data_IF_640376817745
#
_entry.id   IF_640376817745
#
_cell.length_a   1.000
_cell.length_b   1.000
_cell.length_c   1.000
_cell.angle_alpha   90.00
_cell.angle_beta   90.00
_cell.angle_gamma   90.00
#
_symmetry.space_group_name_H-M   'P 1'
#
loop_
_entity.id
_entity.type
_entity.pdbx_description
1 polymer ?
#
# COMPACT_ATOMS: atom_id res chain seq x y z
N UNK A 1 11.50 -28.01 37.40
CA UNK A 1 11.80 -29.04 35.79
C UNK A 1 11.40 -27.97 34.92
N UNK A 2 12.72 -27.64 33.98
CA UNK A 2 13.02 -27.28 33.08
C UNK A 2 12.49 -27.17 31.94
N UNK A 3 11.40 -26.57 31.17
CA UNK A 3 11.14 -27.21 30.17
C UNK A 3 11.46 -26.50 29.00
N UNK A 4 12.37 -26.97 27.99
CA UNK A 4 12.95 -26.03 26.91
C UNK A 4 12.42 -25.75 25.88
N UNK A 5 11.99 -24.31 25.83
CA UNK A 5 11.21 -24.16 24.21
C UNK A 5 11.76 -24.36 23.58
N UNK A 6 11.66 -24.90 22.13
CA UNK A 6 11.80 -24.43 21.17
C UNK A 6 11.45 -23.51 20.04
N UNK A 7 12.44 -22.38 20.31
CA UNK A 7 12.20 -21.81 19.04
C UNK A 7 11.97 -22.26 17.76
N UNK A 8 11.09 -21.79 17.10
CA UNK A 8 11.20 -22.81 15.49
C UNK A 8 10.48 -21.78 14.48
N UNK A 9 10.23 -21.63 13.10
CA UNK A 9 9.86 -20.89 12.51
C UNK A 9 8.27 -21.58 12.17
N UNK A 10 7.38 -20.76 12.14
CA UNK A 10 5.93 -21.18 11.41
C UNK A 10 5.32 -20.57 10.23
N UNK A 11 6.19 -21.09 9.70
CA UNK A 11 4.80 -21.50 7.69
C UNK A 11 5.22 -22.54 7.26
N UNK A 12 4.41 -23.29 6.67
CA UNK A 12 4.00 -24.21 6.08
C UNK A 12 3.78 -23.64 5.12
N UNK A 13 4.58 -24.09 3.79
CA UNK A 13 4.10 -23.84 2.63
C UNK A 13 5.61 -24.40 1.51
N UNK A 14 6.68 -25.32 2.30
CA UNK A 14 7.58 -25.84 1.74
C UNK A 14 8.88 -26.19 2.43
N UNK A 15 8.92 -27.18 2.77
CA UNK A 15 10.21 -27.71 3.41
C UNK A 15 10.86 -27.08 5.12
N UNK A 16 10.49 -27.53 5.44
CA UNK A 16 11.52 -27.75 7.14
C UNK A 16 12.33 -29.08 7.15
N UNK A 17 13.27 -28.85 7.62
CA UNK A 17 15.01 -29.21 7.82
C UNK A 17 15.35 -28.73 8.98
N UNK A 18 14.98 -29.55 9.88
CA UNK A 18 14.97 -29.57 11.36
C UNK A 18 16.73 -29.00 11.72
N UNK A 19 16.74 -28.73 13.32
CA UNK A 19 18.04 -28.40 13.77
C UNK A 19 19.25 -29.77 12.82
N UNK A 20 19.76 -28.64 12.27
CA UNK A 20 21.14 -29.53 11.55
C UNK A 20 20.76 -30.07 10.55
N UNK A 21 20.13 -28.88 9.66
CA UNK A 21 19.86 -29.58 8.44
C UNK A 21 19.41 -28.75 7.16
N UNK A 22 19.05 -27.63 7.43
CA UNK A 22 18.78 -26.64 6.49
C UNK A 22 19.85 -26.32 4.96
N UNK A 23 19.61 -27.15 4.02
CA UNK A 23 20.68 -25.62 2.53
C UNK A 23 20.05 -24.73 2.92
N UNK A 24 21.12 -23.70 3.83
CA UNK A 24 21.01 -22.49 4.10
C UNK A 24 21.92 -21.72 2.40
N UNK A 25 21.25 -20.99 1.68
CA UNK A 25 21.36 -20.36 0.57
C UNK A 25 22.37 -19.29 0.81
N UNK A 26 22.66 -18.90 2.06
CA UNK A 26 23.53 -17.76 2.79
C UNK A 26 22.71 -16.56 2.72
N UNK A 27 21.55 -16.63 2.77
CA UNK A 27 20.18 -15.79 3.12
C UNK A 27 19.97 -15.60 4.49
N UNK A 28 20.36 -14.35 5.11
CA UNK A 28 19.45 -14.27 6.87
C UNK A 28 18.18 -15.24 6.98
N UNK A 29 18.16 -15.77 8.13
CA UNK A 29 16.72 -16.02 8.88
C UNK A 29 15.69 -14.86 9.21
N UNK A 30 14.67 -14.50 8.81
CA UNK A 30 13.89 -13.61 9.17
C UNK A 30 13.21 -13.75 10.47
N UNK A 31 12.63 -12.32 11.20
CA UNK A 31 12.73 -12.57 12.68
C UNK A 31 10.94 -12.50 12.72
N UNK A 32 10.58 -12.80 13.72
CA UNK A 32 8.64 -12.47 13.34
C UNK A 32 8.25 -11.57 15.00
N UNK A 33 7.92 -10.15 14.55
CA UNK A 33 8.06 -9.56 15.45
C UNK A 33 6.19 -9.24 15.78
N UNK A 34 5.68 -9.31 16.94
CA UNK A 34 4.76 -9.11 17.29
C UNK A 34 4.71 -7.64 18.29
N UNK A 35 3.25 -6.79 17.74
CA UNK A 35 3.14 -5.34 18.29
C UNK A 35 1.70 -5.12 18.94
N UNK A 36 1.78 -4.82 19.74
CA UNK A 36 0.05 -4.21 20.39
C UNK A 36 0.28 -3.00 20.96
N UNK A 37 -0.56 -2.39 20.20
CA UNK A 37 -0.40 -0.80 20.81
C UNK A 37 -1.03 -0.26 22.24
N UNK A 38 -1.68 -1.40 22.88
CA UNK A 38 -2.07 -1.37 24.20
C UNK A 38 -1.59 -2.20 25.10
N UNK A 39 -0.44 -3.64 25.17
CA UNK A 39 0.08 -4.08 26.08
C UNK A 39 1.36 -3.89 25.80
N UNK A 40 1.89 -3.90 24.56
CA UNK A 40 3.33 -3.80 24.33
C UNK A 40 4.19 -2.69 25.15
N UNK A 41 5.75 -3.35 25.15
CA UNK A 41 6.65 -2.80 25.32
C UNK A 41 7.80 -2.21 24.42
N UNK A 42 8.49 -0.48 23.98
CA UNK A 42 9.58 -1.21 23.12
C UNK A 42 10.65 -1.48 24.12
N UNK A 43 10.93 -1.52 24.96
CA UNK A 43 12.03 -2.77 26.01
C UNK A 43 12.03 -3.91 25.10
N UNK A 44 11.08 -4.73 24.94
CA UNK A 44 10.83 -5.99 25.56
C UNK A 44 11.16 -6.57 23.78
N UNK A 45 10.96 -7.97 23.73
CA UNK A 45 11.77 -8.73 22.30
C UNK A 45 10.69 -8.47 21.22
N UNK A 46 9.45 -8.03 21.81
CA UNK A 46 8.12 -8.74 20.53
C UNK A 46 8.51 -10.04 19.98
N UNK A 47 9.15 -11.00 20.33
CA UNK A 47 9.21 -12.20 19.52
C UNK A 47 7.72 -13.19 20.28
N UNK A 48 7.22 -13.02 20.60
CA UNK A 48 5.63 -13.32 21.23
C UNK A 48 4.36 -12.36 21.60
N UNK A 49 3.10 -12.55 21.54
CA UNK A 49 2.12 -11.74 22.48
C UNK A 49 2.13 -11.64 23.88
N UNK A 50 3.16 -12.48 24.14
CA UNK A 50 3.81 -12.29 25.94
C UNK A 50 4.43 -11.65 26.16
N UNK A 51 5.38 -10.82 25.21
CA UNK A 51 5.88 -10.10 25.39
C UNK A 51 6.29 -8.47 24.04
N UNK A 52 4.70 -8.39 23.41
CA UNK A 52 4.86 -7.64 22.09
C UNK A 52 5.63 -6.18 22.49
N UNK A 53 5.98 -6.25 21.54
CA UNK A 53 6.20 -4.17 21.12
C UNK A 53 5.27 -3.41 20.94
N UNK A 54 5.72 -1.67 21.62
CA UNK A 54 4.57 -1.26 21.85
C UNK A 54 4.38 -0.82 20.43
N UNK A 55 5.46 -0.26 19.26
CA UNK A 55 5.63 0.49 18.19
C UNK A 55 5.88 0.19 16.87
N UNK A 56 5.17 -0.25 15.49
CA UNK A 56 5.70 -0.35 14.52
C UNK A 56 7.41 0.02 14.36
N UNK A 57 7.28 1.18 14.54
CA UNK A 57 8.40 2.13 14.41
C UNK A 57 9.84 0.97 14.86
N UNK A 58 9.72 0.24 16.51
CA UNK A 58 10.80 -0.33 16.88
C UNK A 58 10.86 -1.59 16.26
N UNK A 59 9.82 -2.33 15.82
CA UNK A 59 9.51 -3.53 14.97
C UNK A 59 10.58 -3.37 13.75
N UNK A 60 10.27 -2.18 13.28
CA UNK A 60 11.07 -2.01 12.16
C UNK A 60 12.48 -1.71 12.65
N UNK A 61 12.85 -1.13 13.30
CA UNK A 61 14.52 -0.73 13.73
C UNK A 61 14.99 -2.25 14.12
N UNK A 62 14.65 -3.13 14.74
CA UNK A 62 15.10 -4.22 15.68
C UNK A 62 15.04 -5.52 14.04
N UNK A 63 14.20 -5.23 12.49
CA UNK A 63 14.28 -5.91 11.69
C UNK A 63 15.79 -5.74 11.12
N UNK A 64 15.95 -7.10 10.32
CA UNK A 64 17.59 -7.18 9.68
C UNK A 64 17.14 -7.00 7.85
N UNK A 65 17.83 -6.24 7.59
CA UNK A 65 18.08 -5.42 6.30
C UNK A 65 17.96 -6.93 5.12
N UNK A 66 17.16 -7.22 4.43
CA UNK A 66 17.36 -8.41 3.21
C UNK A 66 16.85 -9.82 4.22
N UNK A 67 16.34 -9.90 5.36
CA UNK A 67 16.10 -11.31 5.86
C UNK A 67 14.43 -10.74 6.05
N UNK A 68 13.76 -11.97 5.42
CA UNK A 68 12.29 -12.17 5.66
C UNK A 68 11.52 -11.93 6.74
N UNK A 69 11.82 -10.99 7.28
CA UNK A 69 11.20 -10.60 8.57
C UNK A 69 9.48 -10.02 8.33
N UNK A 70 8.63 -10.52 9.67
CA UNK A 70 7.22 -10.60 9.83
C UNK A 70 7.14 -9.59 10.58
N UNK A 71 6.29 -8.57 10.23
CA UNK A 71 5.82 -7.81 11.63
C UNK A 71 4.27 -7.82 11.78
N UNK A 72 3.99 -8.49 13.03
CA UNK A 72 2.23 -8.09 12.89
C UNK A 72 1.65 -7.28 14.13
N UNK A 73 1.11 -6.36 13.70
CA UNK A 73 0.32 -5.45 15.10
C UNK A 73 -1.02 -6.21 14.73
N UNK A 74 -1.38 -5.63 16.52
CA UNK A 74 -2.99 -5.47 16.77
C UNK A 74 -3.37 -3.90 17.43
N UNK A 75 -4.29 -3.43 17.46
CA UNK A 75 -4.51 -2.34 18.00
C UNK A 75 -4.98 -1.10 17.19
N UNK A 76 -4.75 -0.05 17.75
CA UNK A 76 -4.80 1.61 17.45
C UNK A 76 -3.20 2.46 17.52
N UNK A 77 -2.42 2.27 16.16
CA UNK A 77 -0.99 2.87 16.69
C UNK A 77 -1.68 4.42 16.18
N UNK A 78 -1.01 5.55 16.67
CA UNK A 78 -0.64 6.70 16.07
C UNK A 78 1.42 7.39 16.22
N UNK A 79 1.41 6.49 14.76
CA UNK A 79 2.64 6.79 14.23
C UNK A 79 2.97 6.64 12.82
N UNK A 80 3.78 7.53 12.43
CA UNK A 80 4.37 7.55 11.30
C UNK A 80 5.31 6.41 10.87
N UNK A 81 5.42 5.74 10.01
CA UNK A 81 6.38 4.70 9.52
C UNK A 81 6.93 4.79 7.97
N UNK A 82 8.42 4.23 8.55
CA UNK A 82 9.41 4.54 7.22
C UNK A 82 9.95 2.62 7.10
N UNK A 83 9.86 2.17 6.32
CA UNK A 83 9.89 1.05 5.81
C UNK A 83 11.45 1.29 5.02
N UNK A 84 12.42 0.93 5.93
CA UNK A 84 14.04 1.17 4.79
C UNK A 84 14.62 0.11 4.58
N UNK A 85 14.27 -0.82 5.08
CA UNK A 85 14.62 -2.19 5.40
C UNK A 85 13.91 -3.16 3.99
N UNK A 86 15.14 -4.11 3.25
CA UNK A 86 13.98 -4.80 2.53
C UNK A 86 13.27 -6.21 2.93
N UNK A 87 12.83 -7.04 2.00
CA UNK A 87 11.92 -8.14 2.78
C UNK A 87 11.33 -8.72 3.99
N UNK A 88 10.59 -7.01 4.13
CA UNK A 88 9.63 -6.79 5.04
C UNK A 88 8.12 -7.23 4.56
N UNK A 89 7.55 -7.77 5.98
CA UNK A 89 6.29 -7.84 5.66
C UNK A 89 5.49 -7.60 6.77
N UNK A 90 4.93 -6.29 6.62
CA UNK A 90 3.90 -5.27 7.86
C UNK A 90 2.51 -5.90 7.27
N UNK A 91 2.07 -6.69 8.58
CA UNK A 91 0.81 -7.68 8.72
C UNK A 91 -0.11 -6.99 9.49
N UNK A 92 -1.33 -6.89 9.06
CA UNK A 92 -2.42 -6.39 10.57
C UNK A 92 -2.88 -7.37 11.06
N UNK A 93 -3.66 -7.78 11.75
CA UNK A 93 -4.27 -8.45 12.72
C UNK A 93 -5.85 -8.57 12.58
N UNK A 94 -6.83 -8.81 12.06
CA UNK A 94 -8.08 -8.91 11.70
C UNK A 94 -8.47 -10.10 12.64
N UNK A 95 -8.54 -9.97 14.19
CA UNK A 95 -9.64 -10.73 14.56
C UNK A 95 -9.63 -10.15 16.89
N UNK A 96 -10.63 -9.95 17.00
CA UNK A 96 -10.39 -10.47 18.81
C UNK A 96 -10.00 -9.20 19.30
N UNK A 97 -9.69 -8.85 18.83
CA UNK A 97 -9.18 -6.94 19.94
C UNK A 97 -9.14 -5.86 18.96
N UNK A 98 -9.67 -5.89 17.70
CA UNK A 98 -9.95 -4.74 16.75
C UNK A 98 -9.22 -4.96 15.38
N UNK A 99 -9.04 -4.02 14.39
CA UNK A 99 -8.33 -4.39 13.52
C UNK A 99 -7.21 -3.47 13.72
N UNK A 100 -5.95 -3.80 12.92
CA UNK A 100 -4.91 -2.60 13.24
C UNK A 100 -4.80 -1.21 12.82
N UNK A 101 -5.19 -0.37 13.02
CA UNK A 101 -5.12 0.79 12.62
C UNK A 101 -4.11 1.81 12.25
N UNK A 102 -3.21 2.09 11.86
CA UNK A 102 -1.86 3.09 11.47
C UNK A 102 -2.80 4.72 11.32
N UNK A 103 -2.54 5.43 12.36
CA UNK A 103 -3.13 6.72 12.04
C UNK A 103 -1.94 7.81 12.35
N UNK A 104 -1.58 8.49 11.29
CA UNK A 104 -0.58 9.39 11.25
C UNK A 104 -0.50 10.27 12.38
N UNK A 105 0.27 10.77 12.97
CA UNK A 105 0.55 11.91 14.21
C UNK A 105 1.12 13.07 13.47
N UNK A 106 0.07 14.03 13.45
CA UNK A 106 0.60 15.33 13.42
C UNK A 106 1.76 16.26 13.84
N UNK A 107 2.86 15.46 14.20
CA UNK A 107 4.18 16.14 14.49
C UNK A 107 4.92 15.54 13.32
N UNK A 108 5.14 15.63 12.09
CA UNK A 108 6.37 15.95 11.07
C UNK A 108 7.35 15.11 10.85
N UNK A 109 6.58 14.00 10.85
CA UNK A 109 8.14 12.53 11.24
C UNK A 109 8.55 11.90 9.88
N UNK A 110 7.33 11.84 9.10
CA UNK A 110 6.91 11.38 7.84
C UNK A 110 6.21 12.21 6.49
N UNK A 111 6.44 11.62 5.05
CA UNK A 111 5.54 12.41 4.07
C UNK A 111 4.20 11.94 3.77
N UNK A 112 4.01 10.67 4.74
CA UNK A 112 2.96 9.89 4.66
C UNK A 112 2.98 8.92 6.01
N UNK A 113 1.40 8.48 6.22
CA UNK A 113 1.11 6.87 7.43
C UNK A 113 2.11 6.42 7.25
N UNK A 114 2.48 5.47 5.90
CA UNK A 114 3.25 4.41 5.74
C UNK A 114 4.40 5.15 4.32
N UNK A 115 5.83 5.07 4.55
CA UNK A 115 6.84 5.71 3.79
C UNK A 115 7.32 4.64 3.11
N UNK A 116 7.54 3.78 1.78
CA UNK A 116 8.37 2.58 1.56
C UNK A 116 9.32 3.05 0.84
N UNK A 117 10.67 2.59 1.27
CA UNK A 117 11.85 3.15 0.90
C UNK A 117 12.81 2.13 0.34
N UNK A 118 11.96 0.71 0.64
CA UNK A 118 13.23 -0.16 0.22
C UNK A 118 12.54 -1.31 -1.18
N UNK A 119 12.75 -2.43 -1.13
CA UNK A 119 12.54 -3.51 -2.02
C UNK A 119 12.02 -5.08 -1.29
N UNK A 120 10.88 -5.64 -2.12
CA UNK A 120 10.93 -7.02 -1.18
C UNK A 120 9.75 -6.53 -0.33
N UNK A 121 8.74 -5.33 0.06
CA UNK A 121 7.82 -4.59 0.86
C UNK A 121 6.35 -5.27 0.77
N UNK A 122 6.03 -6.44 1.12
CA UNK A 122 4.25 -7.00 1.93
C UNK A 122 3.70 -5.80 2.73
N UNK A 123 2.89 -5.16 2.53
CA UNK A 123 1.89 -4.51 3.44
C UNK A 123 0.48 -5.02 3.47
N UNK A 124 -0.08 -5.62 4.22
CA UNK A 124 -1.38 -6.56 4.11
C UNK A 124 -2.22 -5.94 5.35
N UNK A 125 -3.39 -6.70 5.16
CA UNK A 125 -4.82 -6.60 6.92
C UNK A 125 -4.46 -5.60 7.60
N UNK A 126 -4.68 -4.24 6.76
CA UNK A 126 -4.55 -3.30 8.49
C UNK A 126 -5.36 -2.40 7.16
N UNK A 127 -5.75 -0.70 8.17
CA UNK A 127 -6.03 -0.03 8.05
C UNK A 127 -5.28 0.97 8.32
N UNK A 128 -4.73 2.05 6.83
CA UNK A 128 -4.23 3.00 6.68
C UNK A 128 -4.89 4.45 6.55
N UNK A 129 -4.51 5.11 7.57
CA UNK A 129 -5.37 6.45 7.67
C UNK A 129 -4.04 7.68 7.36
N UNK A 130 -4.26 8.35 6.26
CA UNK A 130 -3.63 9.56 5.65
C UNK A 130 -4.41 10.53 5.98
N UNK A 131 -3.01 11.80 6.27
CA UNK A 131 -3.97 13.01 6.62
C UNK A 131 -3.16 14.50 5.46
N UNK A 132 -4.06 15.18 5.65
CA UNK A 132 -3.92 16.75 5.18
C UNK A 132 -3.10 17.81 6.25
N UNK A 133 -1.89 18.28 6.08
CA UNK A 133 -2.01 19.65 6.97
C UNK A 133 -1.73 20.70 6.10
N UNK A 134 -1.71 21.87 6.66
CA UNK A 134 -1.86 22.97 5.98
C UNK A 134 -0.44 22.95 5.13
N UNK A 135 -0.98 22.86 3.80
CA UNK A 135 -0.06 22.97 2.85
C UNK A 135 1.19 22.23 2.60
N UNK A 136 0.66 20.83 2.74
CA UNK A 136 1.29 19.94 2.48
C UNK A 136 0.52 18.25 2.17
N UNK A 137 0.34 17.35 1.38
CA UNK A 137 -0.20 16.23 1.01
C UNK A 137 0.09 14.98 1.68
N UNK A 138 -0.05 14.14 2.61
CA UNK A 138 0.27 13.41 3.12
C UNK A 138 -0.46 12.03 2.37
N UNK A 139 0.28 11.07 1.60
CA UNK A 139 -0.81 9.64 1.28
C UNK A 139 -1.00 9.04 2.91
N UNK A 140 -2.01 8.07 2.65
CA UNK A 140 -1.91 6.71 3.77
C UNK A 140 -0.61 6.05 3.40
N UNK A 141 -0.31 5.79 1.96
CA UNK A 141 0.78 5.23 1.66
C UNK A 141 1.43 5.77 0.49
N UNK A 142 2.95 5.95 0.76
CA UNK A 142 3.68 6.47 -0.20
C UNK A 142 4.57 5.41 -0.49
N UNK A 143 4.98 5.20 -2.34
CA UNK A 143 5.73 3.74 -2.26
C UNK A 143 6.66 4.71 -3.08
N UNK A 144 8.21 5.16 -2.37
CA UNK A 144 9.28 5.95 -2.83
C UNK A 144 10.34 5.65 -2.91
N UNK A 145 11.07 5.37 -4.04
CA UNK A 145 12.57 4.57 -4.51
C UNK A 145 13.45 5.20 -4.70
N UNK A 146 13.99 6.64 -3.91
CA UNK A 146 14.94 7.04 -4.20
C UNK A 146 15.86 6.35 -4.00
N UNK A 147 16.95 6.29 -4.86
CA UNK A 147 18.80 5.89 -4.71
C UNK A 147 18.34 3.98 -4.77
N UNK A 148 17.58 3.41 -5.26
CA UNK A 148 17.24 1.87 -5.41
C UNK A 148 16.32 1.12 -5.79
N UNK A 149 15.73 1.98 -6.46
CA UNK A 149 14.15 0.65 -6.27
C UNK A 149 13.54 0.68 -5.39
N UNK A 150 11.92 1.11 -5.33
CA UNK A 150 11.25 0.58 -4.23
C UNK A 150 10.23 -0.60 -5.10
N UNK A 151 10.22 -1.45 -4.40
CA UNK A 151 9.20 -2.75 -5.08
C UNK A 151 8.31 -3.41 -3.93
N UNK A 152 7.05 -2.88 -3.96
CA UNK A 152 5.99 -3.39 -2.85
C UNK A 152 5.20 -3.88 -3.41
N UNK A 153 3.78 -4.50 -2.54
CA UNK A 153 2.82 -5.28 -2.73
C UNK A 153 2.08 -5.03 -1.52
N UNK A 154 1.28 -3.94 -1.84
CA UNK A 154 -0.23 -3.74 -1.04
C UNK A 154 -1.11 -4.44 -1.35
N UNK A 155 -1.96 -5.38 -0.11
CA UNK A 155 -2.87 -5.79 -0.09
C UNK A 155 -4.20 -6.14 0.73
N UNK A 156 -4.96 -5.92 0.89
CA UNK A 156 -6.16 -6.77 1.48
C UNK A 156 -5.98 -5.37 2.70
N UNK A 157 -5.70 -3.75 2.48
CA UNK A 157 -5.74 -3.02 3.12
C UNK A 157 -7.00 -1.89 2.79
N UNK A 158 -7.45 -1.55 4.38
CA UNK A 158 -8.52 -0.27 4.22
C UNK A 158 -7.42 1.26 4.14
N UNK A 159 -7.54 1.95 2.75
CA UNK A 159 -6.84 3.33 2.68
C UNK A 159 -7.78 4.18 3.10
N UNK A 160 -7.78 5.13 4.11
CA UNK A 160 -8.77 6.49 4.36
C UNK A 160 -8.37 7.65 4.61
N UNK A 161 -9.08 8.62 4.95
CA UNK A 161 -8.50 9.71 5.33
C UNK A 161 -9.49 10.40 6.94
N UNK A 162 -8.61 11.02 7.76
CA UNK A 162 -8.94 11.64 8.84
C UNK A 162 -10.01 12.56 9.10
N UNK A 163 -9.65 13.94 7.73
CA UNK A 163 -10.84 14.67 7.16
C UNK A 163 -10.99 15.11 6.31
N UNK A 164 -11.86 14.05 5.71
CA UNK A 164 -13.04 14.32 4.59
C UNK A 164 -13.17 15.63 4.43
N UNK A 165 -12.47 16.58 3.65
CA UNK A 165 -13.00 17.56 3.53
C UNK A 165 -12.79 18.22 1.61
N UNK A 166 -13.75 18.16 0.94
CA UNK A 166 -13.34 18.84 -0.63
C UNK A 166 -12.50 19.27 -0.78
N UNK A 167 -11.94 20.46 -0.30
CA UNK A 167 -10.33 20.75 -0.28
C UNK A 167 -9.04 20.86 0.02
N UNK A 168 -9.15 19.33 0.83
CA UNK A 168 -8.25 18.74 1.68
C UNK A 168 -8.40 17.60 1.93
N UNK A 169 -8.51 16.56 0.64
CA UNK A 169 -8.04 15.27 0.67
C UNK A 169 -6.62 15.42 0.00
N UNK A 170 -5.68 14.32 0.82
CA UNK A 170 -4.56 13.49 -0.03
C UNK A 170 -4.80 12.16 -0.56
N UNK A 171 -3.95 11.94 -0.98
CA UNK A 171 -3.87 10.41 -1.81
C UNK A 171 -4.02 9.41 -0.94
N UNK A 172 -5.00 8.20 -1.37
CA UNK A 172 -4.96 6.72 -0.92
C UNK A 172 -3.50 6.20 -0.60
N UNK A 173 -3.11 6.03 -2.08
CA UNK A 173 -1.46 5.65 -2.22
C UNK A 173 -0.76 6.48 -3.58
N UNK A 174 0.06 7.23 -3.02
CA UNK A 174 1.26 7.55 -4.32
C UNK A 174 2.62 6.67 -4.41
N UNK A 175 2.87 6.89 -5.69
CA UNK A 175 3.69 6.25 -6.18
C UNK A 175 4.78 6.73 -7.12
N UNK A 176 5.77 7.20 -6.53
CA UNK A 176 6.69 8.48 -7.27
C UNK A 176 7.82 7.79 -7.67
N UNK A 177 8.23 6.50 -7.29
CA UNK A 177 9.16 5.27 -8.18
C UNK A 177 9.40 4.20 -7.79
N UNK A 178 9.77 3.44 -8.26
CA UNK A 178 9.86 2.31 -7.88
C UNK A 178 9.98 0.89 -9.08
N UNK A 179 10.52 -0.35 -8.48
CA UNK A 179 10.70 -1.98 -9.78
C UNK A 179 9.22 -2.48 -9.40
N UNK A 180 8.38 -2.78 -10.34
CA UNK A 180 7.34 -3.79 -9.84
C UNK A 180 6.68 -3.30 -8.68
N UNK A 181 5.98 -2.27 -8.79
CA UNK A 181 4.41 -2.45 -7.63
C UNK A 181 3.51 -2.74 -8.05
N UNK A 182 2.90 -3.30 -6.67
CA UNK A 182 1.42 -4.01 -7.04
C UNK A 182 0.18 -3.47 -5.69
N UNK A 183 -0.71 -3.35 -6.54
CA UNK A 183 -1.97 -2.53 -5.33
C UNK A 183 -3.18 -3.31 -5.51
N UNK A 184 -3.35 -3.96 -4.78
CA UNK A 184 -4.64 -4.90 -5.10
C UNK A 184 -5.30 -5.34 -3.79
N UNK A 185 -6.83 -5.98 -3.85
CA UNK A 185 -7.97 -6.32 -3.29
C UNK A 185 -7.80 -5.53 -2.01
N UNK A 186 -7.61 -3.60 -2.15
CA UNK A 186 -8.00 -2.63 -1.01
C UNK A 186 -8.90 -1.66 -1.10
N UNK A 187 -9.28 -1.54 -0.52
CA UNK A 187 -10.47 -0.80 -0.60
C UNK A 187 -9.76 0.58 -0.56
N UNK A 188 -10.01 1.72 -1.00
CA UNK A 188 -9.50 2.78 -0.89
C UNK A 188 -11.17 3.89 -0.77
N UNK A 189 -10.85 4.72 0.16
CA UNK A 189 -12.44 5.52 0.44
C UNK A 189 -11.53 7.21 0.45
N UNK A 190 -12.62 8.29 0.23
CA UNK A 190 -12.66 9.17 0.62
C UNK A 190 -11.08 10.35 0.59
N UNK A 191 -10.53 10.29 -0.55
CA UNK A 191 -9.46 10.43 -1.91
C UNK A 191 -9.67 11.96 -2.15
N UNK A 192 -8.50 12.06 -2.68
CA UNK A 192 -8.05 13.33 -3.86
C UNK A 192 -7.84 12.32 -4.91
N UNK A 193 -7.09 11.73 -4.48
CA UNK A 193 -6.85 10.28 -5.97
C UNK A 193 -6.32 9.04 -4.83
N UNK A 194 -7.44 8.29 -5.26
CA UNK A 194 -7.32 6.95 -4.75
C UNK A 194 -5.88 6.07 -4.97
N UNK A 195 -5.42 5.94 -5.69
CA UNK A 195 -4.01 5.85 -6.48
C UNK A 195 -3.33 6.90 -7.48
N UNK A 196 -2.47 7.16 -7.20
CA UNK A 196 -1.88 8.33 -7.90
C UNK A 196 -0.19 7.54 -8.01
N UNK A 197 0.01 7.30 -9.67
CA UNK A 197 1.03 7.25 -10.19
C UNK A 197 1.75 8.33 -10.65
N UNK A 198 2.83 8.75 -10.28
CA UNK A 198 3.76 10.36 -10.35
C UNK A 198 5.30 9.87 -10.98
N UNK A 199 5.47 8.71 -11.46
CA UNK A 199 6.93 8.18 -11.52
C UNK A 199 7.85 8.95 -12.63
N UNK A 200 8.33 9.91 -12.47
CA UNK A 200 8.94 10.70 -13.05
C UNK A 200 10.65 10.23 -13.26
N UNK A 201 10.92 9.21 -12.56
CA UNK A 201 12.16 8.49 -12.50
C UNK A 201 12.14 6.85 -13.50
N UNK A 202 13.31 6.73 -14.43
CA UNK A 202 13.61 5.97 -15.21
C UNK A 202 13.62 4.40 -14.87
N UNK A 203 13.04 3.95 -13.34
CA UNK A 203 13.50 2.85 -12.87
C UNK A 203 12.37 2.18 -12.44
N UNK A 204 11.25 2.10 -13.38
CA UNK A 204 9.78 1.80 -13.12
C UNK A 204 9.64 1.03 -14.31
N UNK A 205 9.78 -0.78 -13.57
CA UNK A 205 9.41 -1.88 -14.96
C UNK A 205 7.80 -2.07 -14.77
N UNK A 206 7.39 -2.20 -13.80
CA UNK A 206 5.58 -2.29 -13.94
C UNK A 206 4.91 -1.76 -12.72
N UNK A 207 3.82 -1.54 -12.97
CA UNK A 207 2.70 -0.96 -11.70
C UNK A 207 1.36 -1.47 -12.00
N UNK A 208 1.01 -2.62 -11.28
CA UNK A 208 -0.30 -3.32 -11.25
C UNK A 208 -1.54 -2.54 -10.31
N UNK A 209 -2.32 -2.19 -10.77
CA UNK A 209 -3.47 -2.11 -9.75
C UNK A 209 -4.53 -2.61 -10.20
N UNK A 210 -4.95 -3.40 -9.48
CA UNK A 210 -5.93 -4.38 -9.48
C UNK A 210 -7.11 -4.87 -8.81
N UNK A 211 -8.47 -5.14 -9.27
CA UNK A 211 -9.46 -5.89 -8.49
C UNK A 211 -9.74 -5.32 -6.75
N UNK A 212 -9.38 -3.66 -6.79
CA UNK A 212 -9.77 -2.76 -5.89
C UNK A 212 -10.78 -2.01 -5.64
N UNK A 213 -11.20 -1.83 -4.88
CA UNK A 213 -12.53 -1.11 -4.32
C UNK A 213 -12.17 0.31 -4.02
N UNK A 214 -12.33 1.27 -5.16
CA UNK A 214 -11.66 2.60 -4.88
C UNK A 214 -13.41 4.04 -5.05
N UNK A 215 -13.48 4.34 -4.12
CA UNK A 215 -14.69 5.16 -3.78
C UNK A 215 -14.13 6.18 -2.69
N UNK A 216 -15.88 7.28 -3.22
CA UNK A 216 -16.13 8.97 -2.85
C UNK A 216 -14.45 9.41 -2.94
N UNK A 217 -13.62 8.80 -4.51
CA UNK A 217 -12.49 9.87 -4.43
C UNK A 217 -12.92 10.79 -6.09
N UNK A 218 -11.99 12.19 -5.74
CA UNK A 218 -12.01 13.07 -6.50
C UNK A 218 -11.28 12.28 -8.26
N UNK A 219 -10.63 11.73 -7.77
CA UNK A 219 -9.97 10.76 -8.87
C UNK A 219 -10.04 9.21 -8.39
N UNK A 220 -10.05 8.52 -9.34
CA UNK A 220 -10.28 7.37 -8.88
C UNK A 220 -8.66 6.58 -8.91
N UNK A 221 -8.09 6.92 -10.25
CA UNK A 221 -6.69 6.62 -10.85
C UNK A 221 -6.35 7.57 -11.72
N UNK A 222 -5.05 7.70 -10.82
CA UNK A 222 -4.51 9.41 -11.83
C UNK A 222 -3.10 8.52 -12.05
N UNK A 223 -3.01 8.51 -13.03
CA UNK A 223 -1.54 8.38 -14.50
C UNK A 223 -1.19 9.30 -14.59
N UNK A 224 -0.30 10.51 -13.99
CA UNK A 224 0.20 11.45 -14.19
C UNK A 224 1.37 11.58 -15.01
N UNK A 225 2.37 10.56 -14.78
CA UNK A 225 3.97 10.38 -15.41
C UNK A 225 3.89 8.69 -15.13
N UNK A 226 4.44 8.44 -16.30
CA UNK A 226 5.00 6.81 -16.57
C UNK A 226 6.26 6.80 -17.22
N UNK A 227 7.01 6.98 -16.62
CA UNK A 227 8.40 7.11 -17.56
C UNK A 227 8.76 5.50 -17.38
N UNK A 228 8.81 4.72 -18.28
CA UNK A 228 9.13 3.28 -18.43
C UNK A 228 10.40 3.14 -19.46
N UNK A 229 11.20 2.05 -18.79
CA UNK A 229 12.19 1.46 -19.70
C UNK A 229 11.87 1.38 -21.12
N UNK A 230 12.50 1.33 -22.38
CA UNK A 230 12.18 1.19 -23.67
C UNK A 230 11.92 -0.38 -23.70
N UNK A 231 10.42 -0.72 -24.39
CA UNK A 231 10.19 -2.06 -24.73
C UNK A 231 9.43 -2.91 -23.88
N UNK A 232 9.09 -2.25 -22.68
CA UNK A 232 8.07 -2.99 -21.64
C UNK A 232 6.47 -2.16 -21.45
N UNK A 233 5.89 -2.94 -21.32
CA UNK A 233 4.67 -2.42 -20.93
C UNK A 233 4.61 -2.49 -19.56
N UNK A 234 4.31 -0.70 -18.86
CA UNK A 234 5.04 -0.39 -17.62
C UNK A 234 3.56 -0.13 -16.68
N UNK A 235 2.60 -0.19 -16.75
CA UNK A 235 1.34 -0.04 -15.72
C UNK A 235 0.38 -0.69 -16.43
N UNK A 236 -0.76 -1.49 -15.17
CA UNK A 236 -1.79 -1.98 -15.84
C UNK A 236 -2.62 -1.58 -14.85
N UNK A 237 -4.04 -1.14 -14.74
CA UNK A 237 -4.82 -1.19 -14.20
C UNK A 237 -6.15 -1.85 -15.00
N UNK A 238 -6.62 -2.66 -14.06
CA UNK A 238 -7.30 -3.93 -14.17
C UNK A 238 -8.54 -4.53 -13.35
N UNK A 239 -9.22 -4.68 -13.78
CA UNK A 239 -10.84 -5.17 -12.83
C UNK A 239 -10.92 -4.19 -11.38
N UNK A 240 -10.67 -3.17 -11.49
CA UNK A 240 -10.96 -2.29 -10.30
C UNK A 240 -12.48 -1.70 -10.40
N UNK A 241 -12.89 -1.60 -9.69
CA UNK A 241 -14.58 -1.10 -8.76
C UNK A 241 -14.10 0.54 -8.65
N UNK A 242 -14.23 1.19 -9.53
CA UNK A 242 -14.21 3.19 -9.19
C UNK A 242 -15.58 3.72 -8.78
N UNK A 243 -16.00 3.91 -7.73
CA UNK A 243 -17.19 4.47 -7.55
C UNK A 243 -16.90 6.40 -6.98
N UNK A 244 -17.17 7.25 -8.19
CA UNK A 244 -16.99 9.02 -7.56
C UNK A 244 -18.47 9.09 -6.74
N UNK A 245 -17.86 9.80 -5.82
CA UNK A 245 -19.42 11.37 -5.39
C UNK A 245 -18.75 12.22 -6.31
N UNK A 246 -19.81 12.52 -6.60
CA UNK A 246 -19.40 13.54 -7.75
C UNK A 246 -19.72 14.81 -6.93
N UNK A 247 -19.18 15.50 -5.95
CA UNK A 247 -19.40 16.51 -5.30
C UNK A 247 -18.02 17.27 -5.65
N UNK A 248 -16.98 17.52 -6.86
CA UNK A 248 -15.88 18.51 -6.94
C UNK A 248 -16.00 18.83 -8.19
N UNK A 249 -15.36 19.63 -8.81
CA UNK A 249 -15.18 20.24 -9.86
C UNK A 249 -13.76 19.79 -10.49
N UNK A 250 -13.95 19.32 -12.09
CA UNK A 250 -12.74 17.65 -12.07
C UNK A 250 -13.41 16.59 -11.87
N UNK A 251 -13.97 15.80 -10.90
CA UNK A 251 -14.02 14.53 -10.97
C UNK A 251 -13.85 13.22 -12.24
N UNK A 252 -12.80 12.20 -11.74
CA UNK A 252 -12.40 11.47 -13.02
C UNK A 252 -12.29 9.93 -12.19
N UNK A 253 -12.80 9.13 -13.37
CA UNK A 253 -12.58 7.94 -12.84
C UNK A 253 -11.29 6.88 -12.92
N UNK A 254 -10.84 7.24 -13.93
CA UNK A 254 -9.16 6.82 -14.24
C UNK A 254 -8.75 8.56 -14.99
N UNK A 255 -7.69 8.58 -14.66
CA UNK A 255 -7.13 10.09 -15.79
C UNK A 255 -5.48 9.53 -16.10
N UNK A 256 -5.11 9.97 -16.92
CA UNK A 256 -4.45 9.76 -17.56
C UNK A 256 -3.28 10.56 -18.95
N UNK A 257 -2.32 11.34 -18.20
CA UNK A 257 -1.89 12.48 -18.41
C UNK A 257 -1.01 12.08 -20.09
N UNK A 258 -0.99 12.87 -21.17
CA UNK A 258 0.35 12.56 -22.16
C UNK A 258 1.46 12.31 -22.01
N UNK A 259 1.85 12.85 -20.82
CA UNK A 259 3.31 12.19 -20.56
C UNK A 259 3.34 10.69 -19.89
N UNK A 260 2.28 9.84 -19.73
CA UNK A 260 1.94 8.56 -19.29
C UNK A 260 1.49 7.13 -20.05
N UNK A 261 2.61 7.49 -21.43
CA UNK A 261 2.43 6.47 -22.05
C UNK A 261 3.13 5.30 -21.55
N UNK A 262 1.95 4.12 -22.51
CA UNK A 262 2.27 2.75 -21.94
C UNK A 262 0.96 2.18 -20.90
N UNK A 263 0.02 2.55 -20.66
CA UNK A 263 -0.95 2.04 -19.64
C UNK A 263 -1.70 1.61 -20.39
N UNK A 264 -1.67 0.54 -19.65
CA UNK A 264 -3.14 -0.52 -20.34
C UNK A 264 -4.39 -0.99 -19.67
N UNK A 265 -5.58 -0.45 -19.58
CA UNK A 265 -6.83 -0.09 -18.48
C UNK A 265 -7.50 -1.24 -19.25
N UNK A 266 -8.17 -2.09 -18.27
CA UNK A 266 -8.66 -3.47 -18.97
C UNK A 266 -9.95 -3.52 -17.53
N UNK A 267 -11.05 -3.83 -18.04
CA UNK A 267 -12.43 -4.26 -16.98
C UNK A 267 -12.78 -3.77 -15.96
N UNK A 268 -12.16 -2.01 -16.01
CA UNK A 268 -12.65 -1.53 -14.80
C UNK A 268 -14.00 -0.84 -15.07
N UNK A 269 -14.82 -0.85 -13.50
CA UNK A 269 -16.33 -0.90 -13.93
C UNK A 269 -15.97 0.57 -13.24
N UNK A 270 -16.30 1.75 -14.08
CA UNK A 270 -16.38 3.06 -13.02
C UNK A 270 -17.79 3.53 -13.21
N UNK A 271 -18.26 4.21 -12.12
CA UNK A 271 -19.26 4.75 -11.68
C UNK A 271 -19.58 6.23 -11.45
N UNK A 272 -20.37 7.14 -11.31
CA UNK A 272 -20.64 8.83 -10.54
C UNK A 272 -19.36 9.87 -11.16
N UNK A 273 -18.67 9.45 -12.05
CA UNK A 273 -17.88 10.85 -11.87
C UNK A 273 -18.38 11.49 -13.59
N UNK A 274 -17.85 12.92 -13.24
CA UNK A 274 -18.54 13.68 -14.70
C UNK A 274 -17.67 13.50 -15.68
N UNK A 275 -16.18 13.11 -15.78
CA UNK A 275 -15.60 12.55 -16.85
C UNK A 275 -14.98 10.42 -16.48
N UNK A 276 -15.84 9.93 -16.89
CA UNK A 276 -15.11 8.47 -16.50
C UNK A 276 -13.35 8.27 -16.48
N UNK A 277 -13.55 8.19 -17.56
CA UNK A 277 -11.76 8.34 -18.29
C UNK A 277 -11.64 9.36 -19.46
N UNK A 278 -10.42 9.91 -18.43
CA UNK A 278 -9.43 10.75 -19.32
C UNK A 278 -8.23 10.15 -20.10
N UNK A 279 -8.08 10.40 -21.11
CA UNK A 279 -6.82 9.53 -21.57
C UNK A 279 -6.54 10.60 -22.95
N UNK A 280 -5.10 11.39 -22.73
CA UNK A 280 -4.73 12.23 -23.83
C UNK A 280 -3.77 11.64 -25.19
N UNK A 281 -4.35 10.28 -25.38
CA UNK A 281 -3.65 9.54 -26.07
C UNK A 281 -2.38 8.21 -25.97
N UNK A 282 -2.19 8.43 -24.39
CA UNK A 282 -0.95 7.49 -23.90
C UNK A 282 -1.74 6.20 -23.39
N UNK A 283 -2.73 5.64 -23.25
CA UNK A 283 -3.31 4.32 -22.91
C UNK A 283 -4.23 3.65 -23.72
N UNK A 284 -4.10 2.68 -23.76
CA UNK A 284 -4.88 1.09 -24.21
C UNK A 284 -5.83 1.19 -23.53
N UNK A 285 -6.99 1.06 -24.14
CA UNK A 285 -8.34 0.47 -23.28
C UNK A 285 -8.85 -0.36 -24.17
N UNK A 286 -9.31 -1.51 -23.12
CA UNK A 286 -9.94 -2.69 -23.31
C UNK A 286 -11.22 -2.94 -22.26
N UNK A 287 -12.03 -3.22 -22.66
CA UNK A 287 -13.40 -3.27 -22.33
C UNK A 287 -13.75 -2.76 -21.12
N UNK A 288 -13.41 -1.51 -20.90
CA UNK A 288 -13.91 -0.51 -19.72
C UNK A 288 -15.52 -0.58 -20.06
N UNK A 289 -15.99 -0.10 -18.79
CA UNK A 289 -17.29 -0.12 -18.81
C UNK A 289 -17.65 1.26 -17.96
N UNK A 290 -18.35 2.17 -18.09
CA UNK A 290 -18.07 3.40 -17.56
C UNK A 290 -19.93 4.17 -17.67
N UNK A 291 -20.25 4.92 -16.55
CA UNK A 291 -21.71 5.25 -16.16
C UNK A 291 -21.26 6.70 -15.67
N UNK A 292 -21.65 7.85 -16.55
CA UNK A 292 -21.34 9.24 -15.49
C UNK A 292 -22.50 9.39 -15.10
N UNK A 293 -24.07 8.71 -14.99
CA UNK A 293 -25.04 9.21 -13.86
C UNK A 293 -24.27 8.22 -13.02
N UNK A 294 -24.31 8.56 -11.39
CA UNK A 294 -24.95 7.53 -10.32
C UNK A 294 -26.04 6.75 -10.70
N UNK A 295 -26.08 5.04 -10.33
CA UNK A 295 -26.83 4.72 -9.95
C UNK A 295 -27.78 3.93 -11.20
N UNK A 296 -27.25 3.80 -12.61
CA UNK A 296 -28.11 2.93 -13.54
C UNK A 296 -27.44 2.01 -14.04
N UNK A 297 -27.56 0.74 -13.69
CA UNK A 297 -27.00 -0.44 -14.34
C UNK A 297 -25.52 -0.56 -15.00
N UNK A 298 -24.39 -1.04 -14.02
CA UNK A 298 -23.16 -1.34 -15.24
C UNK A 298 -23.44 -2.51 -15.99
N UNK A 299 -24.35 -2.70 -17.12
CA UNK A 299 -24.82 -3.80 -17.53
C UNK A 299 -23.18 -4.22 -17.97
N UNK A 300 -23.00 -5.62 -17.44
CA UNK A 300 -21.62 -6.47 -18.03
C UNK A 300 -22.71 -7.41 -18.38
#
# INVERSE_FOLDING_TARGET
MSATHFSGPVFAGGVMLGAGGGVNYGQPVGDVFHVDASLGSDGGSGESWDDPLLTWTRALALATDGADDYIIGRGNFSEDIAITKSKIHLLGLLGGGGRSYLTRINNGGSDSTILVQAVDVEISNLIAIGNRDVGKHYPAIELDGDNGGTRAHVHHCFLTMLTPSATKYTNGITITSGDRQTIEFCVIDSCMVGVLVNSAVQTTYEIIVRNNLIYACNKGIHLMNLQFATGQFGCAVVDNLITGQGAESATNGIDVDAAATGAFLVDNKIAGYGTPIVNDGSAVLIENYSQAAGGTLINV
#
